data_IF_261933232070
#
_entry.id   IF_261933232070
#
_cell.length_a   1.000
_cell.length_b   1.000
_cell.length_c   1.000
_cell.angle_alpha   90.00
_cell.angle_beta   90.00
_cell.angle_gamma   90.00
#
_symmetry.space_group_name_H-M   'P 1'
#
loop_
_entity.id
_entity.type
_entity.pdbx_description
1 polymer ?
#
# COMPACT_ATOMS: atom_id res chain seq x y z
N UNK A 1 -13.42 -36.17 8.99
CA UNK A 1 -12.25 -35.73 8.31
C UNK A 1 -12.18 -35.38 7.36
N UNK A 2 -13.06 -34.59 6.25
CA UNK A 2 -13.05 -34.97 4.71
C UNK A 2 -11.47 -35.09 4.29
N UNK A 3 -11.48 -35.14 3.16
CA UNK A 3 -9.99 -35.21 2.61
C UNK A 3 -10.10 -34.24 1.75
N UNK A 4 -9.59 -33.21 2.19
CA UNK A 4 -9.14 -31.98 1.37
C UNK A 4 -8.17 -32.45 -0.07
N UNK A 5 -8.16 -32.14 -0.87
CA UNK A 5 -7.26 -32.46 -1.78
C UNK A 5 -6.49 -31.07 -2.11
N UNK A 6 -5.64 -31.33 -1.83
CA UNK A 6 -4.46 -29.93 -1.71
C UNK A 6 -4.05 -29.83 -3.38
N UNK A 7 -4.54 -28.10 -3.58
CA UNK A 7 -4.15 -27.92 -4.62
C UNK A 7 -2.50 -27.73 -5.47
N UNK A 8 -2.17 -27.89 -6.16
CA UNK A 8 -0.98 -27.61 -6.52
C UNK A 8 0.11 -26.11 -5.95
N UNK A 9 -1.41 -25.08 -6.20
CA UNK A 9 -0.78 -24.30 -5.19
C UNK A 9 -0.41 -24.03 -4.04
N UNK A 10 -0.86 -24.70 -3.01
CA UNK A 10 -0.62 -25.24 -1.99
C UNK A 10 0.20 -25.75 -1.48
N UNK A 11 0.70 -26.82 -2.38
CA UNK A 11 2.05 -27.79 -2.59
C UNK A 11 3.31 -26.59 -2.97
N UNK A 12 3.08 -25.73 -3.41
CA UNK A 12 3.83 -25.27 -4.09
C UNK A 12 4.41 -24.33 -3.11
N UNK A 13 3.57 -23.82 -2.24
CA UNK A 13 3.29 -22.76 -1.23
C UNK A 13 4.18 -23.08 -0.04
N UNK A 14 3.90 -24.28 -0.19
CA UNK A 14 4.65 -25.67 1.38
C UNK A 14 6.01 -25.25 1.29
N UNK A 15 6.31 -25.46 -0.13
CA UNK A 15 7.80 -25.74 -0.72
C UNK A 15 8.34 -24.65 -0.61
N UNK A 16 8.15 -23.37 -0.99
CA UNK A 16 8.77 -22.00 -0.90
C UNK A 16 9.39 -22.13 1.01
N UNK A 17 7.59 -22.16 1.82
CA UNK A 17 7.84 -22.35 3.29
C UNK A 17 9.10 -22.93 3.65
N UNK A 18 9.05 -24.11 3.41
CA UNK A 18 10.34 -25.06 3.85
C UNK A 18 11.79 -24.86 3.79
N UNK A 19 11.67 -24.43 2.37
CA UNK A 19 12.87 -23.65 1.96
C UNK A 19 13.76 -22.52 2.39
N UNK A 20 12.78 -21.68 2.81
CA UNK A 20 12.95 -20.15 3.76
C UNK A 20 13.12 -20.71 5.02
N UNK A 21 12.86 -21.48 5.97
CA UNK A 21 13.73 -21.67 7.33
C UNK A 21 14.87 -22.07 7.13
N UNK A 22 15.89 -23.00 6.05
CA UNK A 22 17.17 -23.14 5.70
C UNK A 22 17.66 -22.09 5.52
N UNK A 23 17.20 -21.37 4.53
CA UNK A 23 17.72 -20.11 4.32
C UNK A 23 17.69 -19.12 4.98
N UNK A 24 17.11 -18.74 6.07
CA UNK A 24 16.94 -17.71 7.32
C UNK A 24 18.22 -18.11 7.92
N UNK A 25 18.08 -19.63 8.49
CA UNK A 25 19.26 -20.16 9.36
C UNK A 25 20.63 -19.75 8.76
N UNK A 26 20.56 -20.21 7.29
CA UNK A 26 21.92 -19.83 6.33
C UNK A 26 22.59 -18.25 6.65
N UNK A 27 21.44 -17.33 6.08
CA UNK A 27 22.24 -15.92 6.72
C UNK A 27 22.33 -15.67 7.89
N UNK A 28 21.45 -16.70 9.01
CA UNK A 28 21.68 -16.12 10.34
C UNK A 28 23.80 -16.78 11.26
N UNK A 29 24.35 -17.87 10.16
CA UNK A 29 25.07 -18.51 10.65
C UNK A 29 26.49 -17.55 9.86
N UNK A 30 26.14 -16.91 8.73
CA UNK A 30 26.68 -15.91 7.95
C UNK A 30 27.01 -14.74 8.37
N UNK A 31 26.26 -13.99 9.49
CA UNK A 31 26.47 -13.01 10.16
C UNK A 31 24.93 -12.08 9.42
N UNK A 32 24.57 -11.97 8.62
CA UNK A 32 23.69 -11.83 7.49
C UNK A 32 22.15 -11.32 8.16
N UNK A 33 22.37 -10.77 9.45
CA UNK A 33 21.19 -10.62 10.27
C UNK A 33 19.98 -9.88 9.93
N UNK A 34 19.99 -9.09 8.81
CA UNK A 34 18.78 -8.14 8.16
C UNK A 34 18.33 -9.58 7.03
N UNK A 35 18.86 -10.07 6.50
CA UNK A 35 18.38 -11.01 5.78
C UNK A 35 17.80 -12.23 6.27
N UNK A 36 18.21 -13.08 7.36
CA UNK A 36 17.78 -13.95 8.56
C UNK A 36 16.53 -13.23 8.99
N UNK A 37 16.31 -12.36 9.55
CA UNK A 37 15.15 -11.69 9.92
C UNK A 37 14.12 -11.55 8.68
N UNK A 38 14.41 -10.96 7.23
CA UNK A 38 13.37 -11.08 6.46
C UNK A 38 12.52 -12.72 5.97
N UNK A 39 14.22 -13.63 6.26
CA UNK A 39 13.31 -15.15 5.93
C UNK A 39 12.24 -15.64 7.25
N UNK A 40 12.62 -14.91 8.15
CA UNK A 40 11.78 -15.59 9.15
C UNK A 40 10.39 -14.79 9.45
N UNK A 41 10.64 -13.29 9.07
CA UNK A 41 9.27 -12.65 8.57
C UNK A 41 8.26 -13.31 8.02
N UNK A 42 8.94 -13.60 6.63
CA UNK A 42 8.26 -14.32 5.18
C UNK A 42 7.37 -15.56 5.82
N UNK A 43 8.49 -16.49 6.88
CA UNK A 43 7.69 -17.58 7.18
C UNK A 43 6.83 -17.25 8.30
N UNK A 44 6.70 -16.60 9.08
CA UNK A 44 5.85 -16.14 10.08
C UNK A 44 4.22 -15.60 9.12
N UNK A 45 4.71 -15.15 8.38
CA UNK A 45 3.56 -14.67 7.00
C UNK A 45 3.10 -15.53 6.31
N UNK A 46 3.99 -16.34 5.90
CA UNK A 46 3.30 -17.52 5.54
C UNK A 46 2.83 -18.51 6.23
N UNK A 47 2.89 -18.90 7.59
CA UNK A 47 2.50 -19.56 8.62
C UNK A 47 0.85 -19.23 8.76
N UNK A 48 0.87 -17.49 8.69
CA UNK A 48 -0.68 -17.07 9.36
C UNK A 48 -1.28 -17.13 7.68
N UNK A 49 -0.86 -16.75 6.25
CA UNK A 49 -1.70 -16.98 5.41
C UNK A 49 -2.27 -18.84 5.17
N UNK A 50 -1.19 -19.62 4.95
CA UNK A 50 -1.85 -20.89 5.29
C UNK A 50 -2.53 -21.26 6.23
N UNK A 51 -2.23 -20.95 7.61
CA UNK A 51 -3.59 -21.34 8.38
C UNK A 51 -4.99 -20.83 8.57
N UNK A 52 -4.76 -19.27 8.25
CA UNK A 52 -6.22 -18.47 7.92
C UNK A 52 -6.91 -18.84 6.47
N UNK A 53 -6.14 -19.17 5.48
CA UNK A 53 -6.52 -19.97 4.13
C UNK A 53 -7.30 -21.79 4.60
N UNK A 54 -6.36 -22.35 5.53
CA UNK A 54 -7.10 -23.39 5.88
C UNK A 54 -8.27 -23.29 6.74
N UNK A 55 -8.72 -22.20 7.68
CA UNK A 55 -10.09 -21.92 8.01
C UNK A 55 -11.17 -21.57 7.53
N UNK A 56 -10.86 -21.37 6.05
CA UNK A 56 -12.21 -20.85 5.32
C UNK A 56 -12.77 -22.49 4.48
N UNK A 57 -13.97 -23.04 4.98
CA UNK A 57 -15.20 -23.90 4.11
C UNK A 57 -15.21 -23.58 3.18
N UNK A 58 -14.90 -24.17 2.46
CA UNK A 58 -14.92 -23.95 0.92
C UNK A 58 -16.55 -24.09 0.14
N UNK A 59 -17.04 -25.07 0.90
CA UNK A 59 -18.42 -25.31 0.98
C UNK A 59 -19.63 -24.35 1.32
N UNK A 60 -19.21 -23.79 2.77
CA UNK A 60 -20.01 -22.71 2.47
C UNK A 60 -20.14 -21.48 2.15
N UNK A 61 -19.06 -21.10 1.10
CA UNK A 61 -18.49 -20.33 0.08
C UNK A 61 -20.02 -20.33 -1.25
N UNK A 62 -19.57 -21.80 -1.40
CA UNK A 62 -20.57 -21.77 -2.85
C UNK A 62 -22.06 -22.07 -2.74
N UNK A 63 -22.40 -22.91 -1.48
CA UNK A 63 -23.99 -22.66 -1.47
C UNK A 63 -24.66 -21.65 -0.92
N UNK A 64 -23.73 -20.38 0.19
CA UNK A 64 -24.29 -19.26 -0.10
C UNK A 64 -24.49 -18.59 -1.43
N UNK A 65 -23.64 -18.72 -2.46
CA UNK A 65 -23.48 -18.10 -3.49
C UNK A 65 -24.95 -18.35 -4.95
N UNK A 66 -25.00 -20.15 -4.10
CA UNK A 66 -26.42 -20.57 -4.65
C UNK A 66 -27.67 -20.01 -4.37
N UNK A 67 -27.88 -20.08 -3.44
CA UNK A 67 -28.80 -19.59 -2.40
C UNK A 67 -29.37 -17.97 -2.47
N UNK A 68 -28.48 -17.20 -2.42
CA UNK A 68 -28.27 -15.70 -3.28
C UNK A 68 -28.68 -15.95 -4.69
N UNK A 69 -28.28 -16.47 -5.44
CA UNK A 69 -28.98 -16.24 -6.93
C UNK A 69 -30.27 -16.90 -7.05
N UNK A 70 -30.79 -17.40 -6.13
CA UNK A 70 -31.83 -18.35 -6.28
C UNK A 70 -33.53 -17.31 -5.57
N UNK A 71 -32.99 -16.29 -4.60
CA UNK A 71 -33.73 -15.16 -4.05
C UNK A 71 -34.69 -14.13 -4.68
N UNK A 72 -35.77 -13.93 -4.42
CA UNK A 72 -36.19 -12.78 -5.05
C UNK A 72 -36.29 -11.64 -4.75
N UNK A 73 -35.49 -10.68 -5.74
CA UNK A 73 -35.32 -9.34 -5.64
C UNK A 73 -36.64 -8.45 -4.93
N UNK A 74 -36.51 -8.61 -3.67
CA UNK A 74 -37.26 -7.76 -2.89
C UNK A 74 -36.42 -6.06 -2.13
N UNK A 75 -36.46 -5.15 -2.48
CA UNK A 75 -35.75 -3.77 -2.42
C UNK A 75 -35.03 -3.94 -0.92
N UNK A 76 -34.35 -4.97 -0.53
CA UNK A 76 -33.82 -4.58 1.28
C UNK A 76 -32.97 -3.05 1.01
N UNK A 77 -33.84 -2.90 2.84
CA UNK A 77 -32.84 -1.38 2.98
C UNK A 77 -31.34 -1.60 3.01
N UNK A 78 -30.36 -0.56 2.57
CA UNK A 78 -29.23 -0.83 3.09
C UNK A 78 -28.29 -1.36 3.90
N UNK A 79 -28.00 -2.52 3.61
CA UNK A 79 -27.18 -3.61 4.56
C UNK A 79 -26.47 -3.04 5.07
N UNK A 80 -26.28 -2.68 6.86
CA UNK A 80 -25.04 -2.25 7.32
C UNK A 80 -23.80 -3.49 6.74
N UNK A 81 -22.68 -2.89 6.26
CA UNK A 81 -21.38 -3.56 6.49
C UNK A 81 -21.76 -5.24 7.04
N UNK A 82 -21.40 -6.21 6.15
CA UNK A 82 -21.41 -7.79 7.18
C UNK A 82 -20.16 -6.77 7.80
N UNK A 83 -20.13 -7.32 9.36
CA UNK A 83 -19.01 -7.20 10.27
C UNK A 83 -18.94 -8.08 10.82
N UNK A 84 -17.88 -8.60 10.92
CA UNK A 84 -17.24 -9.91 11.85
C UNK A 84 -17.79 -9.64 13.22
N UNK A 85 -18.19 -10.58 13.84
CA UNK A 85 -18.19 -10.32 15.68
C UNK A 85 -17.05 -9.27 16.23
N UNK A 86 -16.00 -9.25 15.25
CA UNK A 86 -14.99 -8.71 15.79
C UNK A 86 -15.17 -7.03 15.61
N UNK A 87 -16.13 -6.99 14.91
CA UNK A 87 -16.83 -5.33 14.23
C UNK A 87 -15.58 -5.38 13.31
N UNK A 88 -15.15 -5.98 12.36
CA UNK A 88 -13.90 -6.08 11.19
C UNK A 88 -14.85 -6.52 9.89
N UNK A 89 -14.69 -5.82 8.78
CA UNK A 89 -15.39 -5.66 7.60
C UNK A 89 -15.25 -7.39 7.33
N UNK A 90 -15.86 -8.42 6.94
CA UNK A 90 -15.62 -9.59 5.64
C UNK A 90 -14.10 -9.36 5.09
N UNK A 91 -14.15 -9.08 4.17
CA UNK A 91 -12.65 -8.72 3.26
C UNK A 91 -11.99 -7.33 4.09
N UNK A 92 -11.69 -7.47 4.92
CA UNK A 92 -10.99 -6.18 5.35
C UNK A 92 -9.43 -6.79 4.90
N UNK A 93 -8.93 -7.72 5.06
CA UNK A 93 -7.40 -8.21 4.34
C UNK A 93 -7.14 -7.67 2.91
N UNK A 94 -8.06 -8.13 2.29
CA UNK A 94 -7.64 -7.31 0.83
C UNK A 94 -7.63 -5.92 0.95
N UNK A 95 -8.91 -5.47 1.05
CA UNK A 95 -9.24 -3.85 1.38
C UNK A 95 -7.73 -3.27 1.87
N UNK A 96 -7.69 -3.64 2.99
CA UNK A 96 -6.22 -3.44 3.93
C UNK A 96 -4.61 -3.08 3.24
N UNK A 97 -4.77 -4.73 1.96
CA UNK A 97 -3.53 -4.84 0.89
C UNK A 97 -3.86 -3.28 -0.25
N UNK A 98 -4.75 -3.58 -0.70
CA UNK A 98 -4.74 -2.70 -1.64
C UNK A 98 -4.95 -0.91 -1.24
N UNK A 99 -5.27 -0.72 -0.38
CA UNK A 99 -4.97 0.65 0.80
C UNK A 99 -3.31 0.81 0.73
N UNK A 100 -3.19 -0.05 1.52
CA UNK A 100 -1.09 0.02 1.67
C UNK A 100 -0.73 0.11 0.48
N UNK A 101 -0.84 -0.16 -0.60
CA UNK A 101 -0.23 -0.02 -1.79
C UNK A 101 0.02 1.14 -2.32
N UNK A 102 -1.66 1.43 -2.56
CA UNK A 102 -2.04 2.98 -2.74
C UNK A 102 -1.58 3.63 -2.27
N UNK A 103 -1.81 3.75 -0.61
CA UNK A 103 -0.89 4.59 0.02
C UNK A 103 0.53 4.73 0.51
N UNK A 104 0.69 3.53 0.09
CA UNK A 104 2.92 3.33 0.04
C UNK A 104 3.11 3.99 -1.38
N UNK A 105 2.58 3.93 -2.47
CA UNK A 105 2.79 4.63 -3.71
C UNK A 105 2.82 5.91 -3.59
N UNK A 106 1.82 6.48 -3.04
CA UNK A 106 1.34 7.96 -2.84
C UNK A 106 2.72 8.73 -2.34
N UNK A 107 2.88 8.12 -1.32
CA UNK A 107 4.02 8.56 0.12
C UNK A 107 5.71 8.67 -0.67
N UNK A 108 5.67 7.43 -1.47
CA UNK A 108 6.73 7.30 -2.24
C UNK A 108 7.23 8.68 -3.48
N UNK A 109 5.80 8.86 -4.22
CA UNK A 109 5.61 9.85 -4.95
C UNK A 109 6.49 11.38 -4.45
N UNK A 110 5.35 11.73 -2.88
CA UNK A 110 6.10 12.41 -2.66
C UNK A 110 7.51 12.43 -1.83
N UNK A 111 7.56 11.53 -1.69
CA UNK A 111 9.37 11.10 -1.31
C UNK A 111 10.30 11.50 -2.35
N UNK A 112 9.99 11.32 -3.46
CA UNK A 112 11.13 11.28 -4.79
C UNK A 112 10.92 12.87 -5.16
N UNK A 113 9.39 13.64 -5.29
CA UNK A 113 9.17 14.45 -5.72
C UNK A 113 9.65 15.36 -4.83
N UNK A 114 9.67 15.45 -3.44
CA UNK A 114 10.23 16.55 -2.74
C UNK A 114 11.87 16.26 -2.31
N UNK A 115 12.58 15.61 -2.39
CA UNK A 115 13.81 15.29 -2.66
C UNK A 115 14.22 15.54 -3.71
N UNK A 116 14.02 15.16 -5.22
CA UNK A 116 14.48 15.49 -6.20
C UNK A 116 14.18 17.70 -6.64
N UNK A 117 12.99 17.20 -6.63
CA UNK A 117 12.20 18.87 -7.05
C UNK A 117 13.18 20.23 -5.79
N UNK A 118 12.65 19.79 -4.55
CA UNK A 118 13.08 20.76 -3.21
C UNK A 118 14.34 20.32 -2.52
N UNK A 119 14.95 19.31 -2.14
CA UNK A 119 15.57 18.91 -0.88
C UNK A 119 17.21 19.00 -2.00
N UNK A 120 17.16 18.39 -3.12
CA UNK A 120 18.78 18.72 -3.75
C UNK A 120 18.64 19.79 -4.28
N UNK A 121 18.24 21.00 -5.06
CA UNK A 121 18.22 22.00 -5.27
C UNK A 121 18.54 22.90 -4.50
N UNK A 122 17.99 23.14 -3.37
CA UNK A 122 18.06 23.88 -2.17
C UNK A 122 19.71 23.57 -1.18
N UNK A 123 19.69 22.46 -1.40
CA UNK A 123 20.93 22.26 -1.30
C UNK A 123 22.31 22.98 -1.98
N UNK A 124 21.63 23.04 -3.22
CA UNK A 124 23.48 23.91 -4.46
C UNK A 124 22.87 25.22 -4.37
N UNK A 125 21.77 25.75 -3.85
CA UNK A 125 21.22 27.13 -4.74
C UNK A 125 21.35 27.93 -3.09
N UNK A 126 21.39 27.55 -2.02
CA UNK A 126 21.01 28.18 -0.76
C UNK A 126 22.72 28.88 -0.75
N UNK A 127 22.65 29.83 0.08
CA UNK A 127 23.99 30.97 0.25
C UNK A 127 25.21 29.44 1.20
N UNK A 128 26.21 29.26 0.45
CA UNK A 128 27.42 28.24 1.27
C UNK A 128 27.59 28.60 2.46
N UNK A 129 27.48 27.18 3.32
CA UNK A 129 27.70 27.63 4.77
C UNK A 129 26.67 28.29 5.55
N UNK A 130 25.24 28.62 5.07
CA UNK A 130 24.52 29.14 5.67
C UNK A 130 23.59 27.74 6.27
N UNK A 131 23.31 28.00 7.93
CA UNK A 131 22.73 26.72 8.74
C UNK A 131 21.50 25.75 7.87
N UNK A 132 20.75 26.85 6.97
CA UNK A 132 19.48 25.87 6.32
C UNK A 132 20.33 25.39 4.88
N UNK A 133 21.67 25.82 4.36
CA UNK A 133 22.07 25.31 3.16
C UNK A 133 22.35 23.83 3.38
N UNK A 134 23.11 23.91 4.91
CA UNK A 134 23.85 22.41 5.74
C UNK A 134 22.74 21.52 6.02
N UNK A 135 21.15 21.83 6.35
CA UNK A 135 20.24 21.06 6.65
C UNK A 135 19.97 20.46 5.50
N UNK A 136 19.45 20.88 4.31
CA UNK A 136 19.24 20.66 2.93
C UNK A 136 20.41 19.60 2.16
N UNK A 137 21.79 20.00 2.62
CA UNK A 137 22.37 19.22 2.08
C UNK A 137 22.64 18.18 3.01
N UNK A 138 22.51 18.07 4.06
CA UNK A 138 22.77 16.74 4.66
C UNK A 138 21.54 15.82 4.97
N UNK A 139 20.57 16.31 4.15
CA UNK A 139 19.25 15.40 3.73
C UNK A 139 19.38 15.06 2.47
N UNK A 140 19.79 15.74 1.55
CA UNK A 140 19.98 15.09 0.45
C UNK A 140 21.46 14.36 0.44
N UNK A 141 22.70 14.50 0.65
CA UNK A 141 23.61 13.44 1.34
C UNK A 141 23.90 12.92 2.31
N UNK A 142 23.55 11.54 2.57
CA UNK A 142 23.72 10.80 4.10
C UNK A 142 23.89 9.58 3.17
N UNK A 143 24.00 8.51 4.38
CA UNK A 143 23.51 7.39 4.17
C UNK A 143 22.84 6.44 3.88
N UNK A 144 21.99 7.08 4.49
CA UNK A 144 20.76 6.22 4.28
C UNK A 144 19.81 6.66 2.34
N UNK A 145 20.22 8.10 1.97
CA UNK A 145 19.80 7.95 0.93
C UNK A 145 21.01 7.54 0.15
N UNK A 146 22.26 7.35 -0.12
CA UNK A 146 23.17 6.63 -0.75
C UNK A 146 22.55 5.28 -1.02
N UNK A 147 22.89 4.73 0.26
CA UNK A 147 22.10 3.18 0.78
C UNK A 147 21.16 3.24 -0.24
N UNK A 148 20.35 3.51 -0.17
CA UNK A 148 18.77 3.40 -1.07
C UNK A 148 19.17 3.94 -2.18
N UNK A 149 19.68 4.63 -3.01
CA UNK A 149 20.13 4.63 -4.11
C UNK A 149 20.74 3.86 -4.78
N UNK A 150 21.61 3.30 -3.95
CA UNK A 150 22.74 1.96 -4.21
C UNK A 150 21.68 0.74 -4.50
N UNK A 151 21.27 1.06 -3.94
CA UNK A 151 19.84 -0.83 -3.40
C UNK A 151 18.50 -0.44 -3.49
N UNK A 152 18.40 0.54 -4.72
CA UNK A 152 16.69 1.29 -5.00
C UNK A 152 15.69 0.18 -4.83
N UNK A 153 15.89 -1.40 -5.86
CA UNK A 153 15.38 -2.06 -5.47
C UNK A 153 14.91 -2.61 -3.91
N UNK A 154 15.82 -3.20 -3.26
CA UNK A 154 15.38 -3.62 -1.70
C UNK A 154 15.03 -2.38 -0.97
N UNK A 155 15.25 -1.32 -1.14
CA UNK A 155 14.66 0.12 -0.60
C UNK A 155 13.22 0.20 -0.80
N UNK A 156 13.07 0.12 -2.08
CA UNK A 156 11.45 0.33 -2.29
C UNK A 156 10.55 -1.48 -2.09
N UNK A 157 11.21 -2.29 -2.14
CA UNK A 157 10.48 -3.66 -1.52
C UNK A 157 10.34 -3.40 -0.16
N UNK A 158 11.23 -2.99 0.72
CA UNK A 158 10.88 -2.97 2.33
C UNK A 158 10.29 -1.64 2.15
N UNK A 159 10.54 -0.65 1.40
CA UNK A 159 9.53 0.55 1.90
C UNK A 159 7.81 -0.13 1.83
N UNK A 160 7.52 -0.66 0.60
CA UNK A 160 6.08 -1.39 0.32
C UNK A 160 5.71 -2.44 1.28
N UNK A 161 7.05 -3.55 1.38
CA UNK A 161 6.44 -4.24 2.55
C UNK A 161 5.89 -3.87 3.85
N UNK A 162 6.88 -2.65 4.10
CA UNK A 162 6.10 -2.16 5.40
C UNK A 162 4.69 -1.09 5.34
N UNK A 163 5.00 -0.80 4.69
CA UNK A 163 3.46 0.32 4.75
C UNK A 163 2.20 -0.43 3.89
N UNK A 164 2.57 -1.77 3.60
CA UNK A 164 1.51 -2.93 3.74
C UNK A 164 1.61 -3.31 5.32
N UNK A 165 1.90 -3.58 5.82
CA UNK A 165 2.00 -4.32 6.60
C UNK A 165 1.80 -3.34 7.75
N UNK A 166 1.51 -2.44 7.76
CA UNK A 166 0.71 -0.98 8.67
C UNK A 166 -0.73 -1.11 8.06
N UNK A 167 -0.86 -0.99 6.82
CA UNK A 167 -2.15 -0.94 6.41
C UNK A 167 -2.61 -2.05 6.49
N UNK A 168 -2.44 -3.23 6.86
CA UNK A 168 -2.71 -4.60 7.59
C UNK A 168 -3.14 -4.21 9.12
N UNK A 169 -2.24 -3.57 9.68
CA UNK A 169 -2.33 -3.57 11.25
C UNK A 169 -3.64 -2.59 11.52
N UNK A 170 -3.87 -1.29 10.25
CA UNK A 170 -4.96 -0.45 10.55
C UNK A 170 -6.52 -1.04 9.99
N UNK A 171 -6.20 -1.95 9.17
CA UNK A 171 -7.63 -2.51 9.06
C UNK A 171 -8.02 -3.87 10.13
N UNK A 172 -6.70 -4.21 10.85
CA UNK A 172 -7.24 -5.06 11.78
C UNK A 172 -7.32 -4.47 13.19
N UNK A 173 -6.60 -3.67 13.60
CA UNK A 173 -7.00 -2.69 15.02
C UNK A 173 -7.55 -1.52 14.96
N UNK A 174 -7.49 -0.63 13.65
CA UNK A 174 -7.50 1.01 13.67
C UNK A 174 -8.99 0.76 13.70
N UNK A 175 -8.88 0.27 11.97
CA UNK A 175 -10.50 0.80 11.17
C UNK A 175 -11.78 0.91 11.96
N UNK A 176 -12.00 -0.47 13.19
CA UNK A 176 -13.17 -0.50 13.67
C UNK A 176 -13.51 0.06 15.06
N UNK A 177 -12.29 0.98 15.31
CA UNK A 177 -12.26 1.53 16.82
C UNK A 177 -12.42 3.20 16.67
N UNK A 178 -12.36 3.61 15.08
CA UNK A 178 -12.40 5.16 14.99
C UNK A 178 -13.41 5.40 13.99
N UNK A 179 -14.01 6.39 14.56
CA UNK A 179 -15.16 6.97 13.68
C UNK A 179 -14.65 7.84 13.03
N UNK A 180 -15.63 8.50 11.94
CA UNK A 180 -15.48 9.63 10.98
C UNK A 180 -14.87 9.10 9.89
N UNK A 181 -14.72 10.40 8.78
CA UNK A 181 -14.34 10.19 7.40
C UNK A 181 -12.86 9.10 7.63
N UNK A 182 -12.59 8.46 6.28
CA UNK A 182 -11.66 7.82 6.47
C UNK A 182 -10.10 8.29 6.24
N UNK A 183 -10.02 9.47 5.81
CA UNK A 183 -9.09 10.41 5.52
C UNK A 183 -8.60 10.80 7.12
N UNK A 184 -9.47 10.98 7.35
CA UNK A 184 -9.28 11.12 9.03
C UNK A 184 -8.95 10.41 10.47
N UNK A 185 -9.37 9.35 9.84
CA UNK A 185 -9.08 8.11 10.80
C UNK A 185 -7.44 7.65 10.48
N UNK A 186 -7.12 7.36 9.46
CA UNK A 186 -5.63 7.47 8.45
C UNK A 186 -4.74 8.42 9.49
N UNK A 187 -4.95 9.98 9.13
CA UNK A 187 -4.19 10.72 9.88
C UNK A 187 -3.86 10.10 11.06
N UNK A 188 -4.77 10.43 11.83
CA UNK A 188 -4.54 9.80 13.65
C UNK A 188 -3.86 8.79 13.71
N UNK A 189 -4.30 7.24 12.85
CA UNK A 189 -3.14 6.38 12.75
C UNK A 189 -1.71 7.03 12.32
N UNK A 190 -1.22 7.36 11.34
CA UNK A 190 -0.27 7.49 10.69
C UNK A 190 1.13 8.04 11.72
N UNK A 191 0.63 8.80 12.87
CA UNK A 191 1.37 9.26 14.31
C UNK A 191 2.04 7.94 14.65
N UNK A 192 1.87 6.62 14.45
CA UNK A 192 1.86 5.83 15.06
C UNK A 192 3.34 4.97 13.99
N UNK A 193 3.26 5.24 13.01
CA UNK A 193 4.26 4.28 11.88
C UNK A 193 5.52 5.28 11.84
N UNK A 194 4.54 6.66 12.25
CA UNK A 194 5.64 7.92 12.26
C UNK A 194 6.38 8.02 13.39
N UNK A 195 6.31 7.94 14.52
CA UNK A 195 6.86 7.60 15.83
C UNK A 195 7.76 6.72 15.41
N UNK A 196 7.05 5.22 15.27
CA UNK A 196 7.94 4.30 14.94
C UNK A 196 9.05 4.47 13.88
N UNK A 197 8.60 5.16 13.32
CA UNK A 197 10.13 5.18 12.21
C UNK A 197 11.26 6.26 12.63
N UNK A 198 10.95 7.29 13.65
CA UNK A 198 11.99 8.35 14.44
C UNK A 198 12.68 7.34 15.30
N UNK A 199 12.04 6.46 16.18
CA UNK A 199 12.43 6.08 17.37
C UNK A 199 13.47 4.41 17.35
N UNK A 200 12.50 3.71 15.99
CA UNK A 200 12.83 2.39 15.77
C UNK A 200 13.71 2.12 14.27
N UNK A 201 13.08 2.91 13.50
CA UNK A 201 13.66 2.78 12.36
C UNK A 201 15.01 3.15 11.58
N UNK A 202 14.89 4.70 12.45
CA UNK A 202 16.31 5.63 12.18
C UNK A 202 17.36 5.29 12.79
N UNK A 203 17.01 5.07 13.98
CA UNK A 203 18.51 4.18 15.15
C UNK A 203 18.69 2.83 13.86
N UNK A 204 17.82 1.89 13.81
CA UNK A 204 18.37 0.51 13.11
C UNK A 204 19.34 0.86 12.03
N UNK A 205 19.07 2.16 11.03
CA UNK A 205 19.90 2.45 10.16
C UNK A 205 21.02 3.18 9.96
N UNK A 206 21.46 3.81 11.18
CA UNK A 206 22.70 4.80 11.53
C UNK A 206 21.94 5.90 11.69
N UNK A 207 20.88 6.32 11.57
CA UNK A 207 20.39 7.87 11.29
C UNK A 207 20.14 8.43 12.68
N UNK A 208 20.04 7.62 13.71
CA UNK A 208 19.81 7.92 14.98
C UNK A 208 18.70 8.51 15.08
N UNK A 209 18.16 8.37 16.54
CA UNK A 209 16.98 9.10 17.20
C UNK A 209 16.71 10.15 16.33
N UNK A 210 15.41 10.10 15.76
CA UNK A 210 15.10 11.75 15.35
C UNK A 210 15.67 12.10 13.81
N UNK A 211 16.94 11.25 13.45
CA UNK A 211 17.40 11.32 12.48
C UNK A 211 18.28 12.40 12.44
N UNK A 212 19.10 12.50 14.02
CA UNK A 212 20.37 13.75 14.20
C UNK A 212 21.64 13.52 13.42
N UNK A 213 21.99 12.07 13.41
CA UNK A 213 23.05 11.92 13.14
C UNK A 213 23.10 11.97 11.59
N UNK A 214 22.01 12.64 10.76
CA UNK A 214 21.73 12.89 9.44
C UNK A 214 22.38 14.36 9.00
N UNK A 215 22.54 15.27 10.06
CA UNK A 215 23.28 16.73 9.81
C UNK A 215 21.95 17.92 9.73
N UNK A 216 21.03 16.83 9.11
CA UNK A 216 19.76 17.88 8.32
C UNK A 216 19.11 18.75 9.90
N UNK A 217 19.40 18.94 10.55
CA UNK A 217 18.50 19.38 11.38
C UNK A 217 17.25 18.89 12.04
N UNK A 218 15.81 20.03 11.98
CA UNK A 218 15.14 19.13 11.58
C UNK A 218 13.82 18.57 11.05
N UNK A 219 14.80 18.51 9.98
CA UNK A 219 13.95 18.49 8.39
C UNK A 219 13.88 17.02 8.62
N UNK A 220 14.64 15.76 9.05
CA UNK A 220 14.06 14.48 8.81
C UNK A 220 12.90 14.18 9.77
N UNK A 221 12.54 15.05 10.35
CA UNK A 221 11.43 15.07 11.55
C UNK A 221 10.49 15.47 10.70
N UNK A 222 9.98 16.17 10.03
CA UNK A 222 9.51 17.31 9.31
C UNK A 222 9.16 16.58 8.45
N UNK A 223 10.00 15.76 7.08
CA UNK A 223 9.44 15.59 6.06
C UNK A 223 9.14 14.05 6.18
N UNK A 224 9.40 13.24 7.26
CA UNK A 224 8.91 12.10 7.61
C UNK A 224 7.70 12.48 8.43
N UNK A 225 6.75 13.01 8.64
CA UNK A 225 5.82 13.57 9.26
C UNK A 225 5.05 13.48 7.83
N UNK A 226 5.05 14.67 7.33
CA UNK A 226 4.70 14.77 5.87
C UNK A 226 4.20 13.96 4.84
N UNK A 227 5.34 12.53 4.79
CA UNK A 227 5.42 11.38 4.08
C UNK A 227 3.98 10.61 4.97
N UNK A 228 4.29 10.53 6.42
CA UNK A 228 3.49 9.59 6.77
C UNK A 228 2.07 9.77 7.13
N UNK A 229 1.84 11.24 7.38
CA UNK A 229 0.74 12.08 7.32
C UNK A 229 -0.29 11.67 5.49
N UNK A 230 0.87 11.62 4.41
CA UNK A 230 -0.08 11.72 3.24
C UNK A 230 -0.26 9.90 2.95
N UNK A 231 0.65 9.42 3.79
CA UNK A 231 0.51 7.65 3.63
C UNK A 231 -1.27 7.68 4.42
N UNK A 232 -1.09 8.16 6.07
CA UNK A 232 -2.62 7.75 6.74
C UNK A 232 -3.83 8.02 6.00
N UNK A 233 -3.79 9.73 5.58
CA UNK A 233 -4.51 10.18 4.74
C UNK A 233 -5.46 9.21 3.16
N UNK A 234 -4.48 8.91 2.43
CA UNK A 234 -4.74 7.69 1.86
C UNK A 234 -5.16 6.80 1.87
N UNK A 235 -4.28 6.22 2.93
CA UNK A 235 -4.84 4.95 3.71
C UNK A 235 -6.19 4.63 4.06
N UNK A 236 -6.17 5.81 4.84
CA UNK A 236 -7.66 5.45 5.56
C UNK A 236 -9.13 5.99 4.48
N UNK A 237 -8.21 6.80 3.09
CA UNK A 237 -9.31 7.61 2.32
C UNK A 237 -9.77 6.07 1.41
N UNK A 238 -8.73 5.36 0.84
CA UNK A 238 -9.06 4.08 -0.38
C UNK A 238 -9.48 2.87 0.44
N UNK A 239 -9.18 2.66 1.96
CA UNK A 239 -10.18 1.89 2.54
C UNK A 239 -11.58 2.12 3.01
N UNK A 240 -11.90 3.17 2.93
CA UNK A 240 -13.63 3.78 2.79
C UNK A 240 -13.57 3.82 1.65
N UNK A 241 -13.18 3.50 0.39
CA UNK A 241 -13.87 3.79 -0.66
C UNK A 241 -14.12 3.06 -0.99
N UNK A 242 -13.11 1.72 -0.72
CA UNK A 242 -12.97 0.13 -1.25
C UNK A 242 -13.82 -0.20 -0.59
N UNK A 243 -14.34 0.36 0.99
CA UNK A 243 -15.57 -0.32 1.58
C UNK A 243 -16.76 -0.15 0.91
N UNK A 244 -16.79 1.13 0.82
CA UNK A 244 -18.30 1.92 0.25
C UNK A 244 -18.77 1.07 -1.21
N UNK A 245 -17.71 1.05 -2.13
CA UNK A 245 -18.03 0.22 -3.22
C UNK A 245 -18.54 -1.47 -2.91
N UNK A 246 -18.13 -1.95 -2.15
CA UNK A 246 -18.24 -3.16 -1.68
C UNK A 246 -19.96 -3.29 -0.79
N UNK A 247 -19.96 -2.43 -0.38
CA UNK A 247 -21.34 -2.13 0.65
C UNK A 247 -22.46 -1.49 -0.25
N UNK A 248 -22.44 -0.56 -1.21
CA UNK A 248 -24.03 0.11 -1.54
C UNK A 248 -24.43 -1.12 -2.16
N UNK A 249 -25.60 -1.09 -1.48
CA UNK A 249 -26.52 -2.52 -1.65
C UNK A 249 -27.68 -1.78 -2.54
N UNK A 250 -27.33 -1.50 -3.70
CA UNK A 250 -28.23 -0.67 -4.97
C UNK A 250 -28.34 -2.55 -5.17
N UNK A 251 -30.10 -2.64 -5.74
CA UNK A 251 -30.68 -4.00 -5.92
C UNK A 251 -29.47 -4.89 -6.82
N UNK A 252 -29.39 -5.98 -6.56
CA UNK A 252 -28.31 -6.83 -6.79
C UNK A 252 -27.56 -6.64 -8.81
N UNK A 253 -28.64 -6.16 -9.38
CA UNK A 253 -28.39 -6.00 -10.90
C UNK A 253 -27.65 -4.82 -11.35
N UNK A 254 -27.69 -3.49 -10.30
CA UNK A 254 -26.92 -2.14 -10.31
C UNK A 254 -25.92 -1.90 -9.54
N UNK A 255 -25.88 -2.88 -8.67
CA UNK A 255 -24.22 -3.05 -7.13
C UNK A 255 -23.55 -4.05 -8.43
N UNK A 256 -23.62 -5.52 -9.03
CA UNK A 256 -22.98 -5.94 -9.34
C UNK A 256 -22.08 -5.36 -10.79
N UNK A 257 -22.95 -4.13 -11.31
CA UNK A 257 -22.76 -3.18 -12.00
C UNK A 257 -21.76 -2.31 -11.89
N UNK A 258 -21.79 -1.29 -10.78
CA UNK A 258 -21.37 -0.31 -10.17
C UNK A 258 -20.04 -0.78 -9.66
N UNK A 259 -19.93 -2.26 -9.35
CA UNK A 259 -18.72 -3.13 -8.46
C UNK A 259 -18.00 -3.24 -9.75
N UNK A 260 -18.35 -3.93 -10.74
CA UNK A 260 -17.57 -4.59 -11.79
C UNK A 260 -17.11 -3.14 -12.60
N UNK A 261 -18.15 -2.14 -13.06
CA UNK A 261 -17.34 -1.10 -13.39
C UNK A 261 -16.17 -0.18 -12.45
N UNK A 262 -16.69 0.07 -11.20
CA UNK A 262 -15.37 0.49 -10.73
C UNK A 262 -14.00 -0.38 -10.54
N UNK A 263 -14.00 -2.25 -10.18
CA UNK A 263 -13.17 -3.22 -10.90
C UNK A 263 -12.58 -2.79 -11.78
N UNK A 264 -13.63 -2.92 -13.24
CA UNK A 264 -13.16 -2.40 -14.48
C UNK A 264 -11.93 -1.38 -14.22
N UNK A 265 -12.91 -0.13 -14.02
CA UNK A 265 -11.80 1.31 -14.00
C UNK A 265 -10.37 1.23 -13.06
N UNK A 266 -10.36 0.66 -12.24
CA UNK A 266 -9.32 0.44 -11.36
C UNK A 266 -8.26 -0.65 -12.02
N UNK A 267 -8.59 -1.16 -12.60
CA UNK A 267 -7.82 -2.21 -13.66
C UNK A 267 -7.40 -1.59 -15.05
N UNK A 268 -8.52 -0.49 -15.70
CA UNK A 268 -8.10 -0.03 -16.46
C UNK A 268 -7.17 1.41 -16.54
N UNK A 269 -6.93 1.67 -15.11
CA UNK A 269 -6.16 2.94 -15.03
C UNK A 269 -5.13 2.05 -13.85
N UNK A 270 -4.53 0.82 -14.19
CA UNK A 270 -3.10 0.65 -13.71
C UNK A 270 -2.45 1.09 -14.37
N UNK A 271 -2.74 -0.19 -15.81
CA UNK A 271 -2.12 -0.07 -17.34
C UNK A 271 -1.77 1.41 -17.80
N UNK A 272 -2.42 2.38 -18.20
CA UNK A 272 -2.01 3.62 -18.63
C UNK A 272 -1.08 4.00 -17.04
N UNK A 273 -1.30 4.09 -15.98
CA UNK A 273 -0.80 4.27 -15.18
C UNK A 273 0.92 4.20 -15.11
N UNK A 274 0.87 2.66 -15.40
CA UNK A 274 2.30 2.38 -15.34
C UNK A 274 2.59 2.88 -16.67
N UNK A 275 2.30 3.02 -17.82
CA UNK A 275 3.07 3.48 -18.42
C UNK A 275 3.40 4.91 -18.54
N UNK A 276 2.32 5.86 -18.17
CA UNK A 276 2.82 6.91 -17.94
C UNK A 276 4.02 7.38 -16.82
N UNK A 277 3.97 6.44 -15.60
CA UNK A 277 4.67 6.45 -14.40
C UNK A 277 6.27 5.86 -14.94
N UNK A 278 6.44 4.86 -16.12
CA UNK A 278 7.40 4.35 -16.61
C UNK A 278 8.01 5.36 -17.51
N UNK A 279 7.38 6.00 -18.23
CA UNK A 279 7.38 6.79 -19.06
C UNK A 279 7.88 8.56 -18.51
N UNK A 280 7.27 9.13 -17.10
CA UNK A 280 7.59 10.14 -16.49
C UNK A 280 9.01 9.59 -15.80
N UNK A 281 9.03 8.60 -15.43
CA UNK A 281 10.42 8.18 -14.72
C UNK A 281 11.76 7.65 -15.60
N UNK A 282 11.59 7.55 -16.41
CA UNK A 282 12.80 7.65 -17.53
C UNK A 282 13.17 9.25 -17.97
N UNK A 283 11.87 10.13 -18.00
CA UNK A 283 12.50 11.19 -18.45
C UNK A 283 12.80 12.41 -17.45
N UNK A 284 12.85 11.52 -16.42
CA UNK A 284 12.95 12.06 -15.03
C UNK A 284 14.56 11.28 -14.48
N UNK A 285 14.86 10.35 -15.17
CA UNK A 285 16.37 9.40 -14.74
C UNK A 285 17.41 10.58 -14.30
N UNK A 286 17.63 11.39 -15.41
CA UNK A 286 19.05 12.25 -15.13
C UNK A 286 18.95 13.12 -13.58
N UNK A 287 17.88 13.58 -13.23
CA UNK A 287 17.45 14.24 -11.94
C UNK A 287 17.21 13.43 -10.75
N UNK A 288 17.18 11.74 -10.77
CA UNK A 288 16.49 11.26 -9.47
C UNK A 288 17.91 9.34 -9.74
N UNK A 289 17.84 9.48 -11.01
CA UNK A 289 18.77 7.88 -10.50
C UNK A 289 19.51 7.78 -11.62
N UNK A 290 20.41 8.88 -11.68
CA UNK A 290 21.56 8.48 -13.03
C UNK A 290 22.04 7.53 -13.46
N UNK A 291 22.79 7.25 -12.34
CA UNK A 291 23.35 5.69 -12.27
C UNK A 291 22.71 4.33 -12.23
N UNK A 292 21.01 4.63 -12.06
CA UNK A 292 20.61 3.41 -12.23
C UNK A 292 20.09 2.95 -13.56
N UNK A 293 19.73 1.48 -13.76
CA UNK A 293 19.86 1.20 -14.91
C UNK A 293 18.17 1.64 -15.20
N UNK A 294 18.33 1.78 -16.68
CA UNK A 294 17.05 2.36 -17.42
C UNK A 294 15.88 1.56 -17.61
N UNK A 295 16.00 0.09 -17.90
CA UNK A 295 14.74 -0.76 -17.32
C UNK A 295 14.40 -0.85 -15.73
N UNK A 296 15.45 -0.90 -14.65
CA UNK A 296 14.79 -0.66 -13.37
C UNK A 296 13.85 0.83 -13.42
N UNK A 297 14.52 1.68 -14.08
CA UNK A 297 13.85 2.79 -13.17
C UNK A 297 12.51 3.03 -14.13
N UNK A 298 12.21 2.85 -14.91
CA UNK A 298 11.17 2.43 -15.87
C UNK A 298 10.14 1.51 -15.04
N UNK A 299 10.25 0.32 -15.04
CA UNK A 299 9.91 -0.69 -14.02
C UNK A 299 8.95 0.37 -12.37
N UNK A 300 10.14 0.74 -11.89
CA UNK A 300 9.70 1.21 -10.41
C UNK A 300 8.94 2.67 -10.85
N UNK A 301 9.34 3.27 -11.86
CA UNK A 301 8.35 4.18 -12.34
C UNK A 301 6.89 4.07 -12.34
N UNK A 302 6.83 2.78 -12.89
CA UNK A 302 5.69 2.35 -13.47
C UNK A 302 5.22 1.52 -12.44
N UNK A 303 5.53 0.67 -11.29
CA UNK A 303 4.58 0.21 -9.81
C UNK A 303 3.68 1.52 -9.43
N UNK A 304 4.65 2.89 -9.22
CA UNK A 304 4.40 4.29 -8.73
C UNK A 304 3.22 4.59 -9.70
N UNK A 305 3.33 4.75 -10.62
CA UNK A 305 2.38 5.11 -11.89
C UNK A 305 0.89 4.29 -11.67
N UNK A 306 1.38 3.16 -11.67
CA UNK A 306 -0.01 2.27 -11.21
C UNK A 306 -0.91 2.15 -10.38
N UNK A 307 -0.10 2.50 -9.05
CA UNK A 307 -0.57 3.16 -7.48
C UNK A 307 -1.46 4.40 -7.62
N UNK A 308 -0.61 5.09 -8.33
CA UNK A 308 -1.53 6.63 -8.44
C UNK A 308 -2.73 6.50 -9.61
N UNK A 309 -2.83 5.67 -10.91
CA UNK A 309 -3.73 5.20 -11.65
C UNK A 309 -4.87 3.80 -10.88
N UNK A 310 -4.51 3.38 -10.13
CA UNK A 310 -5.43 2.73 -8.60
C UNK A 310 -6.13 3.60 -8.18
N UNK A 311 -5.79 4.62 -7.68
CA UNK A 311 -6.49 5.79 -6.96
C UNK A 311 -6.87 6.54 -7.90
N UNK A 312 -6.79 6.84 -8.96
CA UNK A 312 -7.57 7.87 -9.70
C UNK A 312 -8.74 6.70 -10.52
N UNK A 313 -8.46 5.60 -10.58
CA UNK A 313 -9.55 4.47 -11.13
C UNK A 313 -10.71 4.62 -9.83
N UNK A 314 -10.10 4.27 -8.89
CA UNK A 314 -11.04 4.21 -7.99
C UNK A 314 -12.46 5.48 -7.35
N UNK A 315 -11.80 6.53 -7.58
CA UNK A 315 -12.44 7.64 -7.52
C UNK A 315 -13.49 8.16 -8.57
N UNK A 316 -12.80 7.61 -10.02
CA UNK A 316 -13.39 7.84 -11.46
C UNK A 316 -14.83 6.87 -11.33
N UNK A 317 -15.08 5.43 -10.41
CA UNK A 317 -16.02 4.52 -10.82
C UNK A 317 -17.36 5.36 -9.68
N UNK A 318 -16.70 6.49 -9.19
CA UNK A 318 -17.46 6.97 -8.11
C UNK A 318 -18.74 7.96 -8.42
N UNK A 319 -18.03 8.42 -9.79
CA UNK A 319 -18.80 9.37 -10.22
C UNK A 319 -20.28 8.60 -10.59
N UNK A 320 -21.39 8.88 -10.61
CA UNK A 320 -22.79 8.72 -10.77
C UNK A 320 -22.33 8.81 -12.00
N UNK A 321 -22.91 7.59 -12.74
CA UNK A 321 -23.22 7.58 -13.99
C UNK A 321 -24.28 8.35 -14.41
N UNK A 322 -23.87 9.69 -15.13
CA UNK A 322 -25.28 10.77 -15.34
C UNK A 322 -26.49 9.70 -15.83
N UNK A 323 -27.32 9.42 -14.84
CA UNK A 323 -28.52 8.99 -15.35
C UNK A 323 -28.77 9.39 -16.53
N UNK A 324 -29.02 8.55 -17.65
CA UNK A 324 -29.22 9.26 -19.28
C UNK A 324 -31.09 9.21 -18.81
N UNK A 325 -31.50 10.44 -18.66
CA UNK A 325 -32.97 10.49 -18.32
C UNK A 325 -33.40 9.51 -19.46
N UNK A 326 -34.25 8.27 -19.40
CA UNK A 326 -34.43 7.65 -20.11
C UNK A 326 -35.71 8.63 -21.29
N UNK A 327 -35.01 8.36 -22.22
CA UNK A 327 -35.89 9.15 -23.00
C UNK A 327 -37.41 9.16 -22.78
N UNK A 328 -38.34 10.55 -22.69
CA UNK A 328 -39.58 10.12 -22.62
C UNK A 328 -39.98 9.75 -23.71
N UNK A 329 -40.21 8.46 -24.53
CA UNK A 329 -40.79 8.22 -25.64
C UNK A 329 -42.14 8.16 -25.82
N UNK A 330 -42.42 9.67 -26.16
CA UNK A 330 -44.16 10.21 -26.72
C UNK A 330 -44.27 9.17 -27.66
N UNK A 331 -45.67 8.97 -27.53
CA UNK A 331 -46.58 7.80 -28.40
C UNK A 331 -46.09 8.03 -29.95
#
# INVERSE_FOLDING_TARGET
MANRRWSTWDLIYLALLIVAIPAGIFHLVQGRYAQALMAAAAVIVGIVVLVTGWLRPVEAAVTAAVERAAAPVSRRPAREPERLPSGRLRDWLPLGLLAGFAATGAATTVLIGAWGLVVRPLAGILPAGSTLQRWFDGLANNTLTETAAVNLPLALLVHFAAGIAWAILYALFVEPRLSGPGWRRGLIFSFVPWLASLIVFFPLVDAGFFGLNLGAGPLPIIGNLILHLVYGAVLGETYVVQQTLTETGIGPGREEWILSHAERLMAWAIIPGFVLGALLALVGRPLIAETASTVLVAILGGLLGSAVGLLIGSYAGLSPAQESKPSERTP
#
